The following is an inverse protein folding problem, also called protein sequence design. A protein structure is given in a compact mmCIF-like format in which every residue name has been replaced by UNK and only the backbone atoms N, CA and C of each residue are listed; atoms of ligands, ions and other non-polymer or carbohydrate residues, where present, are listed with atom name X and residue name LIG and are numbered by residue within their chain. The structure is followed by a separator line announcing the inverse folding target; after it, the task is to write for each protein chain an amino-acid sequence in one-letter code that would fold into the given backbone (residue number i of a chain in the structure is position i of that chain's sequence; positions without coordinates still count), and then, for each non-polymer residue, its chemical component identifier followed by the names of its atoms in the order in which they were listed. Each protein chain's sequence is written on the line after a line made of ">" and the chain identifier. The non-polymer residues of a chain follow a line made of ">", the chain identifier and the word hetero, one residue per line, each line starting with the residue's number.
data_IF_661157330942
#
_entry.id   IF_661157330942
#
_cell.length_a   1.000
_cell.length_b   1.000
_cell.length_c   1.000
_cell.angle_alpha   90.00
_cell.angle_beta   90.00
_cell.angle_gamma   90.00
#
_symmetry.space_group_name_H-M   'P 1'
#
loop_
_entity.id
_entity.type
_entity.pdbx_description
1 polymer ?
#
# COMPACT_ATOMS: atom_id res chain seq x y z
N UNK A 1 -16.27 3.26 -0.68
CA UNK A 1 -16.57 1.54 -0.72
C UNK A 1 -16.44 1.93 -2.84
N UNK A 2 -16.09 3.33 -3.13
CA UNK A 2 -15.85 3.46 -4.80
C UNK A 2 -14.34 3.06 -5.04
N UNK A 3 -13.55 3.84 -4.11
CA UNK A 3 -11.94 3.54 -4.56
C UNK A 3 -11.77 1.90 -4.00
N UNK A 4 -11.72 1.45 -3.29
CA UNK A 4 -11.85 -0.02 -2.86
C UNK A 4 -12.57 -1.14 -4.00
N UNK A 5 -13.54 -0.70 -4.31
CA UNK A 5 -13.38 -2.05 -5.64
C UNK A 5 -12.99 -1.47 -7.04
N UNK A 6 -12.41 -0.21 -7.15
CA UNK A 6 -11.75 0.19 -8.43
C UNK A 6 -10.31 -0.23 -7.99
N UNK A 7 -10.29 -0.08 -6.72
CA UNK A 7 -8.62 -0.94 -6.55
C UNK A 7 -8.77 -2.32 -6.74
N UNK A 8 -9.07 -2.98 -6.02
CA UNK A 8 -9.31 -4.31 -6.20
C UNK A 8 -9.57 -5.40 -7.85
N UNK A 9 -10.34 -4.05 -8.84
CA UNK A 9 -10.55 -4.73 -9.83
C UNK A 9 -9.17 -4.45 -10.65
N UNK A 10 -8.77 -3.19 -10.15
CA UNK A 10 -7.37 -2.96 -11.36
C UNK A 10 -6.20 -2.83 -10.57
N UNK A 11 -5.92 -2.44 -9.83
CA UNK A 11 -4.68 -2.61 -9.20
C UNK A 11 -3.72 -3.93 -9.48
N UNK A 12 -4.30 -5.27 -9.53
CA UNK A 12 -3.60 -6.17 -10.53
C UNK A 12 -3.52 -6.18 -11.19
N UNK A 13 -4.41 -5.62 -12.54
CA UNK A 13 -4.34 -5.78 -13.52
C UNK A 13 -3.32 -4.80 -14.36
N UNK A 14 -2.94 -3.58 -13.40
CA UNK A 14 -2.14 -2.32 -13.65
C UNK A 14 -0.98 -3.05 -13.66
N UNK A 15 -0.21 -3.40 -12.57
CA UNK A 15 0.41 -4.07 -11.90
C UNK A 15 1.04 -5.62 -13.01
N UNK A 16 0.09 -6.45 -13.58
CA UNK A 16 0.67 -7.22 -14.98
C UNK A 16 0.96 -6.39 -16.24
N UNK A 17 0.17 -5.59 -16.29
CA UNK A 17 0.42 -4.50 -17.23
C UNK A 17 1.57 -3.71 -17.53
N UNK A 18 2.54 -3.83 -16.00
CA UNK A 18 3.56 -2.97 -16.03
C UNK A 18 4.60 -3.35 -15.88
N UNK A 19 4.40 -5.16 -15.67
CA UNK A 19 5.49 -5.77 -15.19
C UNK A 19 6.63 -5.74 -16.12
N UNK A 20 7.84 -6.12 -15.59
CA UNK A 20 9.00 -6.36 -17.05
C UNK A 20 8.88 -7.48 -17.64
N UNK A 21 8.95 -7.38 -19.11
CA UNK A 21 8.80 -8.49 -19.91
C UNK A 21 10.61 -8.46 -20.82
N UNK A 22 10.81 -9.48 -20.98
CA UNK A 22 12.21 -10.19 -21.13
C UNK A 22 13.31 -10.10 -19.56
N UNK A 23 14.66 -9.95 -19.47
CA UNK A 23 15.83 -9.98 -19.55
C UNK A 23 15.82 -8.69 -18.37
N UNK A 24 15.53 -9.08 -17.04
CA UNK A 24 15.95 -8.02 -15.92
C UNK A 24 17.06 -8.20 -15.49
N UNK A 25 17.88 -6.86 -15.38
CA UNK A 25 19.37 -6.74 -14.46
C UNK A 25 19.43 -6.97 -13.51
N UNK A 26 18.24 -5.82 -12.61
CA UNK A 26 18.01 -5.80 -11.36
C UNK A 26 16.40 -6.15 -10.88
N UNK A 27 15.95 -7.53 -10.50
CA UNK A 27 14.61 -7.75 -10.09
C UNK A 27 13.99 -6.62 -8.86
N UNK A 28 14.66 -6.67 -8.08
CA UNK A 28 14.48 -5.90 -6.72
C UNK A 28 14.11 -4.87 -7.34
N UNK A 29 15.03 -4.14 -7.88
CA UNK A 29 14.42 -2.66 -8.48
C UNK A 29 13.47 -2.28 -9.18
N UNK A 30 13.50 -3.64 -10.31
CA UNK A 30 12.50 -3.72 -11.24
C UNK A 30 10.89 -3.69 -10.41
N UNK A 31 10.86 -4.57 -9.40
CA UNK A 31 9.81 -4.97 -8.82
C UNK A 31 9.27 -3.87 -8.18
N UNK A 32 10.32 -3.30 -7.30
CA UNK A 32 9.46 -2.26 -6.53
C UNK A 32 9.22 -0.57 -7.29
N UNK A 33 9.74 -0.87 -8.35
CA UNK A 33 9.47 0.85 -9.17
C UNK A 33 8.06 0.34 -9.79
N UNK A 34 8.35 -1.11 -10.38
CA UNK A 34 6.86 -1.56 -10.70
C UNK A 34 5.35 -1.29 -10.09
N UNK A 35 5.53 -1.59 -8.40
CA UNK A 35 4.37 -1.34 -7.55
C UNK A 35 4.42 -0.38 -7.15
N UNK A 36 5.43 0.88 -7.25
CA UNK A 36 5.17 2.23 -6.84
C UNK A 36 4.37 2.72 -8.12
N UNK A 37 4.65 2.31 -9.36
CA UNK A 37 4.00 2.83 -10.57
C UNK A 37 2.80 2.38 -10.92
N UNK A 38 2.44 1.17 -9.87
CA UNK A 38 0.98 1.01 -10.38
C UNK A 38 0.32 1.23 -9.46
N UNK A 39 0.30 1.58 -8.17
CA UNK A 39 -0.78 2.51 -7.16
C UNK A 39 -0.76 3.58 -7.59
N UNK A 40 0.49 4.76 -7.63
CA UNK A 40 -0.02 5.90 -8.15
C UNK A 40 -0.47 5.53 -9.35
N UNK A 41 -1.01 5.04 -10.49
CA UNK A 41 -1.46 4.95 -11.79
C UNK A 41 -3.00 4.60 -11.09
N UNK A 42 -3.23 3.83 -10.30
CA UNK A 42 -4.50 3.33 -9.83
C UNK A 42 -5.37 4.58 -9.14
N UNK A 43 -4.50 5.15 -8.69
CA UNK A 43 -4.57 6.40 -7.67
C UNK A 43 -5.07 7.56 -8.57
N UNK A 44 -4.50 7.86 -9.66
CA UNK A 44 -4.57 9.30 -11.01
C UNK A 44 -6.01 8.57 -11.29
N UNK A 45 -5.80 7.02 -11.85
CA UNK A 45 -7.57 6.32 -12.48
C UNK A 45 -8.49 6.92 -11.93
N UNK A 46 -8.41 6.75 -10.39
CA UNK A 46 -9.62 6.65 -9.68
C UNK A 46 -10.01 8.27 -9.29
N UNK A 47 -8.94 8.89 -8.87
CA UNK A 47 -9.01 10.49 -8.43
C UNK A 47 -9.80 11.29 -10.05
N UNK A 48 -8.89 10.96 -11.53
CA UNK A 48 -9.92 11.34 -12.50
C UNK A 48 -11.73 10.54 -12.49
N UNK A 49 -11.50 9.99 -12.35
CA UNK A 49 -13.11 9.29 -12.35
C UNK A 49 -13.84 10.20 -11.09
N UNK A 50 -13.61 10.12 -10.15
CA UNK A 50 -14.23 10.58 -9.22
C UNK A 50 -14.26 12.12 -9.68
N UNK A 51 -12.88 13.09 -10.00
CA UNK A 51 -13.66 14.41 -10.02
C UNK A 51 -14.46 14.42 -11.27
N UNK A 52 -14.95 13.58 -11.82
CA UNK A 52 -16.08 13.94 -12.92
C UNK A 52 -17.39 13.53 -12.65
N UNK A 53 -17.82 13.30 -11.65
CA UNK A 53 -18.78 13.24 -11.03
C UNK A 53 -19.31 14.24 -10.55
N UNK A 54 -20.85 14.33 -10.21
CA UNK A 54 -21.45 15.64 -9.67
C UNK A 54 -22.66 14.71 -8.34
N UNK A 55 -21.90 14.60 -7.23
CA UNK A 55 -21.15 15.90 -6.28
C UNK A 55 -19.86 14.55 -7.03
N UNK A 56 -18.58 15.42 -6.73
CA UNK A 56 -17.22 14.53 -7.24
C UNK A 56 -17.17 13.39 -5.46
N UNK A 57 -16.76 12.20 -6.20
CA UNK A 57 -16.41 11.11 -4.95
C UNK A 57 -15.54 11.45 -4.34
N UNK A 58 -15.66 11.76 -2.86
CA UNK A 58 -14.64 11.51 -1.82
C UNK A 58 -13.82 10.40 -1.15
N UNK A 59 -14.70 9.12 -1.52
CA UNK A 59 -13.87 7.80 -1.09
C UNK A 59 -12.53 7.70 -1.23
N UNK A 60 -11.73 7.26 -0.38
CA UNK A 60 -10.46 6.73 0.00
C UNK A 60 -10.41 4.88 0.12
N UNK A 61 -9.66 4.26 -0.33
CA UNK A 61 -9.18 2.94 -0.02
C UNK A 61 -7.67 2.56 0.72
N UNK A 62 -7.47 1.89 1.32
CA UNK A 62 -6.13 1.26 2.10
C UNK A 62 -5.92 0.33 0.59
N UNK A 63 -4.71 -0.43 0.64
CA UNK A 63 -4.56 -1.33 -0.54
C UNK A 63 -3.28 -2.26 0.33
N UNK A 64 -3.50 -3.35 0.08
CA UNK A 64 -2.63 -4.13 0.53
C UNK A 64 -1.93 -5.19 -0.80
N UNK A 65 -1.21 -5.27 -1.34
CA UNK A 65 -0.54 -6.40 -2.19
C UNK A 65 0.26 -7.00 -2.11
N UNK A 66 0.72 -8.66 -2.04
CA UNK A 66 1.54 -9.25 -2.24
C UNK A 66 1.97 -9.72 -3.61
N UNK A 67 2.92 -9.57 -3.96
CA UNK A 67 3.59 -9.93 -5.01
C UNK A 67 4.29 -11.20 -4.96
N UNK A 68 4.14 -12.74 -5.49
CA UNK A 68 5.13 -13.46 -5.33
C UNK A 68 5.86 -13.70 -6.46
N UNK A 69 7.61 -13.54 -6.72
CA UNK A 69 8.63 -13.87 -7.64
C UNK A 69 9.48 -14.87 -7.24
N UNK A 70 9.09 -16.18 -7.63
CA UNK A 70 9.94 -17.19 -7.29
C UNK A 70 9.54 -17.34 -5.66
N UNK A 71 11.04 -17.86 -5.18
CA UNK A 71 10.89 -17.59 -3.34
C UNK A 71 10.90 -16.46 -2.81
N UNK A 72 10.36 -15.49 -3.41
CA UNK A 72 10.79 -14.09 -2.69
C UNK A 72 8.96 -12.87 -3.22
N UNK A 73 8.57 -12.85 -1.46
CA UNK A 73 7.44 -11.81 -1.64
C UNK A 73 7.96 -10.68 -1.57
N UNK A 74 7.16 -9.41 -2.31
CA UNK A 74 7.27 -7.99 -2.06
C UNK A 74 5.75 -7.45 -1.98
N UNK A 75 5.97 -6.96 -0.89
CA UNK A 75 5.03 -6.64 -0.05
C UNK A 75 4.63 -4.95 -0.53
N UNK A 76 3.76 -4.58 -1.01
CA UNK A 76 3.53 -3.50 -0.91
C UNK A 76 2.55 -2.83 0.01
N UNK A 77 2.51 -1.85 0.64
CA UNK A 77 1.56 -1.72 1.96
C UNK A 77 0.98 -0.23 1.63
N UNK A 78 0.01 -0.10 1.52
CA UNK A 78 -0.75 1.62 1.63
C UNK A 78 -1.90 1.69 2.91
N UNK A 79 -2.00 2.38 3.62
CA UNK A 79 -2.86 2.63 4.34
C UNK A 79 -2.64 1.49 5.58
N UNK A 80 -3.60 1.03 6.92
CA UNK A 80 -3.24 0.91 7.86
C UNK A 80 -4.13 -0.93 7.98
N UNK A 81 -4.23 -1.56 6.67
CA UNK A 81 -4.19 -2.65 6.21
C UNK A 81 -2.82 -3.49 6.80
N UNK A 82 -2.84 -4.98 7.02
CA UNK A 82 -1.83 -5.65 7.32
C UNK A 82 -1.80 -7.14 6.62
N UNK A 83 -0.07 -7.32 6.38
CA UNK A 83 0.11 -8.71 5.76
C UNK A 83 0.76 -9.43 7.03
N UNK A 84 0.61 -10.44 7.24
CA UNK A 84 1.22 -11.12 7.96
C UNK A 84 1.45 -12.54 7.54
N UNK A 85 2.86 -13.00 7.95
CA UNK A 85 3.38 -14.14 7.70
C UNK A 85 3.24 -14.93 8.91
N UNK A 86 3.04 -16.60 8.44
CA UNK A 86 2.83 -17.42 9.50
C UNK A 86 4.13 -18.36 9.11
N UNK A 87 5.06 -18.62 9.87
CA UNK A 87 6.36 -19.34 9.88
C UNK A 87 5.88 -19.88 10.96
N UNK A 88 6.93 -21.36 10.99
CA UNK A 88 7.25 -22.69 12.05
C UNK A 88 8.44 -22.07 12.42
N UNK A 89 8.78 -21.64 13.60
CA UNK A 89 10.02 -21.48 14.02
C UNK A 89 10.54 -22.71 15.10
N UNK A 90 12.01 -23.01 14.32
CA UNK A 90 12.63 -24.68 15.02
C UNK A 90 12.73 -24.39 16.28
N UNK A 91 13.73 -22.94 16.86
CA UNK A 91 13.86 -23.37 18.07
C UNK A 91 13.32 -23.41 19.00
N UNK A 92 11.96 -22.45 18.95
CA UNK A 92 11.01 -22.12 19.55
C UNK A 92 9.98 -23.58 19.34
N UNK A 93 10.02 -24.24 18.77
CA UNK A 93 8.92 -25.33 18.16
C UNK A 93 7.39 -24.96 18.03
N UNK A 94 7.62 -23.75 17.59
CA UNK A 94 6.38 -22.52 17.23
C UNK A 94 5.91 -22.39 15.88
N UNK A 95 4.26 -21.89 15.97
CA UNK A 95 4.48 -20.92 14.87
C UNK A 95 4.49 -18.97 15.19
N UNK A 96 5.18 -18.24 14.36
CA UNK A 96 5.22 -17.44 14.46
C UNK A 96 4.72 -16.45 13.46
N UNK A 97 4.19 -15.51 14.39
CA UNK A 97 3.17 -14.31 13.09
C UNK A 97 3.88 -13.07 12.59
N UNK A 98 4.55 -13.07 11.66
CA UNK A 98 5.67 -12.59 11.18
C UNK A 98 5.10 -11.28 10.25
N UNK A 99 4.97 -10.16 10.92
CA UNK A 99 4.56 -8.91 10.40
C UNK A 99 5.33 -8.46 9.16
N UNK A 100 4.89 -8.62 7.63
CA UNK A 100 5.34 -8.02 6.57
C UNK A 100 5.01 -6.70 6.06
N UNK A 101 4.41 -5.87 6.66
CA UNK A 101 4.20 -4.67 6.32
C UNK A 101 4.10 -3.22 7.16
N UNK A 102 4.03 -2.07 6.73
CA UNK A 102 4.70 -1.15 8.04
C UNK A 102 3.13 -0.53 8.06
N UNK A 103 2.25 0.01 9.07
CA UNK A 103 0.81 0.43 8.73
C UNK A 103 0.95 1.97 8.72
N UNK A 104 0.06 2.77 8.23
CA UNK A 104 0.37 3.68 7.49
C UNK A 104 -1.31 5.01 8.32
N UNK A 105 -0.41 5.60 9.49
CA UNK A 105 -1.30 6.50 10.28
C UNK A 105 -1.03 7.74 10.48
N UNK A 106 -1.33 8.65 10.80
CA UNK A 106 -0.97 10.19 11.16
C UNK A 106 -0.56 10.54 12.55
N UNK A 107 -0.24 9.77 13.01
CA UNK A 107 0.37 9.69 14.40
C UNK A 107 1.95 9.27 14.45
N UNK A 108 1.72 8.54 13.60
CA UNK A 108 3.68 7.95 13.34
C UNK A 108 4.47 9.68 13.13
N UNK A 109 5.80 9.04 13.37
CA UNK A 109 6.09 10.41 13.20
C UNK A 109 7.14 10.88 11.54
N UNK A 110 7.13 10.15 10.67
CA UNK A 110 7.31 10.08 9.36
C UNK A 110 6.12 10.87 8.49
N UNK A 111 4.71 10.33 8.57
CA UNK A 111 3.62 10.32 8.37
C UNK A 111 3.18 11.73 8.89
N UNK A 112 3.23 12.32 9.68
CA UNK A 112 2.84 13.49 10.86
C UNK A 112 3.74 14.41 10.05
N UNK A 113 5.14 14.72 10.13
CA UNK A 113 6.17 15.46 9.55
C UNK A 113 5.45 15.25 8.09
N UNK A 114 5.47 15.03 7.10
CA UNK A 114 5.66 14.52 5.66
C UNK A 114 3.68 15.57 5.60
N UNK A 115 2.60 15.10 6.36
CA UNK A 115 1.46 16.08 6.24
C UNK A 115 1.68 17.04 7.02
N UNK A 116 2.98 17.67 7.95
CA UNK A 116 2.83 19.33 8.53
C UNK A 116 3.65 19.81 7.66
N UNK A 117 4.46 19.09 6.56
CA UNK A 117 5.33 19.81 5.47
C UNK A 117 4.80 20.39 4.46
N UNK A 118 3.46 19.30 4.24
CA UNK A 118 2.05 20.07 3.73
C UNK A 118 1.55 20.41 3.53
N UNK A 119 1.62 21.46 4.45
CA UNK A 119 0.22 22.16 5.51
C UNK A 119 -0.91 21.46 6.05
N UNK A 120 -0.86 20.38 5.75
CA UNK A 120 -1.68 19.91 6.85
C UNK A 120 -1.30 19.64 8.38
N UNK A 121 -2.36 19.28 8.93
CA UNK A 121 -2.30 19.41 10.10
C UNK A 121 -2.66 18.02 10.79
N UNK A 122 -2.21 16.96 11.83
CA UNK A 122 -2.59 15.93 12.71
C UNK A 122 -3.52 16.13 13.76
N UNK A 123 -4.78 16.26 13.85
CA UNK A 123 -5.85 16.46 15.27
C UNK A 123 -6.48 15.53 15.79
N UNK A 124 -6.29 14.68 17.09
CA UNK A 124 -6.71 13.57 17.48
C UNK A 124 -6.36 12.50 16.80
N UNK A 125 -4.99 12.65 16.24
CA UNK A 125 -4.66 11.09 15.30
C UNK A 125 -5.17 11.29 13.75
N UNK A 126 -5.74 12.17 13.46
CA UNK A 126 -6.14 12.40 12.29
C UNK A 126 -5.92 13.40 11.42
N UNK A 127 -5.48 13.09 9.91
CA UNK A 127 -5.43 14.15 9.04
C UNK A 127 -6.71 15.26 8.70
N UNK A 128 -6.18 16.49 9.29
CA UNK A 128 -7.54 17.57 9.29
C UNK A 128 -8.50 17.17 10.58
N UNK A 129 -8.27 15.91 11.07
CA UNK A 129 -9.41 15.54 12.37
C UNK A 129 -10.23 14.69 11.83
N UNK A 130 -10.15 14.27 10.42
CA UNK A 130 -11.39 13.75 9.45
C UNK A 130 -10.33 12.44 9.89
N UNK A 131 -9.72 11.90 8.86
CA UNK A 131 -9.32 10.64 8.12
C UNK A 131 -8.33 10.10 9.06
N UNK A 132 -8.30 9.30 9.05
CA UNK A 132 -7.04 8.00 10.31
C UNK A 132 -6.13 6.99 9.87
N UNK A 133 -6.41 7.38 8.09
CA UNK A 133 -4.77 7.11 7.46
C UNK A 133 -4.26 8.38 6.97
N UNK A 134 -2.73 7.77 6.59
CA UNK A 134 -1.77 9.09 6.41
C UNK A 134 -1.83 8.31 4.89
N UNK A 135 -2.19 7.40 4.53
CA UNK A 135 -1.46 6.78 3.16
C UNK A 135 -2.86 5.78 2.44
N UNK A 136 -3.24 6.89 1.09
CA UNK A 136 -4.55 5.94 0.77
C UNK A 136 -4.75 5.86 -0.84
N UNK A 137 -5.03 4.83 -1.67
CA UNK A 137 -5.78 5.49 -2.94
C UNK A 137 -7.00 6.55 -2.82
N UNK A 138 -7.24 7.29 -3.81
CA UNK A 138 -8.75 8.04 -3.73
C UNK A 138 -8.20 9.44 -2.45
N UNK A 139 -9.16 9.83 -1.82
CA UNK A 139 -9.16 10.79 -0.72
C UNK A 139 -8.47 11.94 -1.36
N UNK A 140 -8.89 12.14 -2.32
CA UNK A 140 -8.43 13.25 -3.17
C UNK A 140 -8.25 15.15 -2.78
N UNK A 141 -9.23 15.38 -2.26
CA UNK A 141 -9.85 16.55 -0.77
C UNK A 141 -8.12 16.03 -0.14
N UNK A 142 -7.84 15.61 0.74
CA UNK A 142 -6.50 15.60 1.75
C UNK A 142 -4.96 15.22 0.55
N UNK A 143 -4.95 14.68 -0.15
CA UNK A 143 -3.49 14.78 -1.03
C UNK A 143 -3.04 15.95 -1.09
N UNK A 144 -3.50 17.13 -1.41
CA UNK A 144 -2.83 18.67 -0.86
C UNK A 144 -2.21 18.75 0.55
N UNK A 145 -2.72 18.14 1.40
CA UNK A 145 -2.76 17.71 2.93
C UNK A 145 -1.52 16.65 3.33
N UNK A 146 -0.61 16.39 2.82
CA UNK A 146 0.32 15.35 2.24
C UNK A 146 -0.32 13.71 2.79
N UNK A 147 -1.45 13.53 2.68
CA UNK A 147 -1.66 12.03 2.17
C UNK A 147 -1.80 11.74 1.31
N UNK A 148 -1.09 10.74 0.80
CA UNK A 148 -0.20 9.88 -0.65
C UNK A 148 -0.54 8.48 -0.71
N UNK A 149 -0.63 8.29 -2.01
CA UNK A 149 -0.45 7.03 -2.72
C UNK A 149 0.80 6.10 -2.91
N UNK A 150 1.69 6.55 -2.03
CA UNK A 150 2.74 5.89 -2.18
C UNK A 150 3.09 4.67 -1.03
N UNK A 151 3.37 3.43 -1.53
CA UNK A 151 3.37 2.54 -0.72
C UNK A 151 4.74 2.25 -0.14
N UNK A 152 4.46 1.84 0.79
CA UNK A 152 5.60 1.24 1.74
C UNK A 152 5.48 -0.44 1.14
N UNK A 153 7.24 -0.40 0.93
CA UNK A 153 7.30 -1.81 0.43
C UNK A 153 8.71 -2.64 1.31
N UNK A 154 8.60 -4.11 1.11
CA UNK A 154 9.29 -5.11 2.13
C UNK A 154 8.85 -6.00 0.82
N UNK A 155 10.52 -6.86 1.11
CA UNK A 155 10.49 -7.90 0.96
C UNK A 155 10.68 -8.56 1.86
N UNK A 156 10.17 -9.98 1.94
CA UNK A 156 10.29 -11.60 2.65
C UNK A 156 10.77 -12.52 2.06
N UNK A 157 11.94 -13.41 2.13
CA UNK A 157 12.60 -14.61 1.47
C UNK A 157 11.77 -15.48 2.14
N UNK A 158 11.26 -16.32 1.34
CA UNK A 158 9.89 -17.59 1.55
C UNK A 158 11.53 -19.05 2.25
N UNK A 159 10.74 -19.40 3.46
CA UNK A 159 11.36 -20.89 3.56
C UNK A 159 10.52 -21.79 3.41
N UNK A 160 10.84 -23.45 3.73
CA UNK A 160 10.18 -24.11 3.57
C UNK A 160 9.07 -24.11 4.88
N UNK A 161 9.78 -23.32 5.93
CA UNK A 161 8.89 -23.16 7.24
C UNK A 161 7.80 -22.12 7.24
N UNK A 162 7.43 -21.76 5.89
CA UNK A 162 6.31 -21.00 6.09
C UNK A 162 5.09 -21.71 5.33
N UNK A 163 4.11 -20.82 6.23
CA UNK A 163 2.82 -21.71 5.96
C UNK A 163 1.58 -21.34 5.15
N UNK A 164 1.14 -20.02 5.63
CA UNK A 164 0.46 -19.08 4.93
C UNK A 164 0.57 -17.67 4.90
N UNK A 165 0.17 -16.77 4.34
CA UNK A 165 -0.16 -15.80 4.66
C UNK A 165 -1.78 -14.76 4.80
N UNK A 166 -1.75 -14.05 5.82
CA UNK A 166 -2.84 -13.62 6.43
C UNK A 166 -2.80 -11.41 5.40
N UNK A 167 -4.06 -11.54 4.76
CA UNK A 167 -3.94 -9.90 4.45
C UNK A 167 -5.35 -9.43 4.86
#
# INVERSE_FOLDING_TARGET
>A
IRASKLAAQNLHQNLIRKFPKGDIISVEKTVKRCLLDTFKHTDEEFLKQASSQKPAWKDGSTATCVLAVDNILYIANLGDSRAILCRYNEESQKHAALSLSKEHNPTQYEERMRIQKAGGNVRDGRVLGVLEVSRSIGDGQYKRCGVTSVPDIRRCQLTPNDRFILL
#
